data_IF_374885522052
#
_entry.id   IF_374885522052
#
_cell.length_a   1.000
_cell.length_b   1.000
_cell.length_c   1.000
_cell.angle_alpha   90.00
_cell.angle_beta   90.00
_cell.angle_gamma   90.00
#
_symmetry.space_group_name_H-M   'P 1'
#
loop_
_entity.id
_entity.type
_entity.pdbx_description
1 polymer ?
#
# COMPACT_ATOMS: atom_id res chain seq x y z
N UNK A 1 -8.48 -2.74 6.76
CA UNK A 1 -8.19 -1.66 8.55
C UNK A 1 -8.11 -0.53 8.01
N UNK A 2 -8.24 0.55 8.95
CA UNK A 2 -8.00 1.92 8.51
C UNK A 2 -6.78 2.50 9.46
N UNK A 3 -6.23 3.29 8.14
CA UNK A 3 -4.92 4.56 9.02
C UNK A 3 -5.33 5.80 8.81
N UNK A 4 -5.07 6.15 10.23
CA UNK A 4 -5.75 7.71 11.19
C UNK A 4 -3.96 8.34 10.45
N UNK A 5 -4.28 9.73 9.91
CA UNK A 5 -2.87 10.56 10.01
C UNK A 5 -3.65 12.19 10.16
N UNK A 6 -3.42 12.58 11.14
CA UNK A 6 -3.40 13.68 11.91
C UNK A 6 -5.07 14.05 11.71
N UNK A 7 -5.65 12.98 12.11
CA UNK A 7 -7.05 13.21 12.73
C UNK A 7 -7.90 12.67 11.55
N UNK A 8 -7.51 12.49 10.31
CA UNK A 8 -8.17 12.49 8.95
C UNK A 8 -7.71 11.16 8.42
N UNK A 9 -9.03 10.16 8.42
CA UNK A 9 -8.85 8.99 7.46
C UNK A 9 -8.46 8.85 6.22
N UNK A 10 -7.09 8.70 6.28
CA UNK A 10 -6.30 8.95 5.04
C UNK A 10 -5.97 7.92 3.84
N UNK A 11 -5.94 6.66 4.77
CA UNK A 11 -5.70 5.37 4.11
C UNK A 11 -6.66 4.35 4.60
N UNK A 12 -7.39 3.26 3.56
CA UNK A 12 -8.41 2.39 3.60
C UNK A 12 -7.66 1.13 3.04
N UNK A 13 -7.58 0.00 3.97
CA UNK A 13 -6.69 -1.26 3.71
C UNK A 13 -8.03 -2.52 3.60
N UNK A 14 -7.82 -3.34 2.35
CA UNK A 14 -8.66 -3.97 2.47
C UNK A 14 -7.80 -5.58 2.19
N UNK A 15 -8.68 -6.39 1.66
CA UNK A 15 -7.93 -7.48 2.06
C UNK A 15 -8.83 -8.81 2.33
N UNK A 16 -8.35 -9.90 1.50
CA UNK A 16 -9.45 -11.65 1.45
C UNK A 16 -9.25 -11.91 3.11
N UNK A 17 -7.66 -11.89 2.79
CA UNK A 17 -7.11 -12.89 4.20
C UNK A 17 -6.34 -11.44 5.18
N UNK A 18 -6.28 -11.68 6.63
CA UNK A 18 -5.41 -10.74 7.53
C UNK A 18 -4.93 -12.03 8.47
N UNK A 19 -3.82 -11.87 8.78
CA UNK A 19 -3.51 -12.92 9.94
C UNK A 19 -2.45 -11.62 10.79
N UNK A 20 -2.56 -11.61 11.98
CA UNK A 20 -2.14 -11.01 12.95
C UNK A 20 -1.37 -12.06 14.17
N UNK A 21 0.03 -11.78 14.17
CA UNK A 21 0.97 -12.27 15.12
C UNK A 21 1.52 -11.35 16.00
N UNK A 22 2.51 -12.18 17.11
CA UNK A 22 2.65 -11.38 18.29
C UNK A 22 2.01 -10.49 18.86
N UNK A 23 0.40 -10.70 19.00
CA UNK A 23 -0.59 -9.42 19.34
C UNK A 23 -0.51 -8.37 18.48
N UNK A 24 -0.24 -8.50 17.40
CA UNK A 24 -0.24 -7.33 16.50
C UNK A 24 1.07 -6.40 16.02
N UNK A 25 2.04 -6.87 16.52
CA UNK A 25 3.23 -6.13 16.30
C UNK A 25 3.80 -6.59 14.79
N UNK A 26 3.21 -7.57 14.38
CA UNK A 26 3.25 -7.91 12.79
C UNK A 26 1.88 -8.52 12.11
N UNK A 27 1.17 -8.02 11.36
CA UNK A 27 0.00 -8.10 10.53
C UNK A 27 0.26 -8.73 8.77
N UNK A 28 -0.09 -9.58 8.90
CA UNK A 28 0.15 -10.10 7.18
C UNK A 28 -1.35 -10.06 6.39
N UNK A 29 -1.37 -9.24 5.61
CA UNK A 29 -2.66 -9.26 4.69
C UNK A 29 -2.47 -10.06 3.34
N UNK A 30 -3.40 -10.76 2.92
CA UNK A 30 -3.23 -11.81 1.34
C UNK A 30 -4.18 -11.70 0.84
N UNK A 31 -4.42 -11.97 -0.70
CA UNK A 31 -5.30 -11.96 -1.57
C UNK A 31 -6.54 -11.20 -1.84
N UNK A 32 -5.66 -10.10 -2.49
CA UNK A 32 -5.91 -9.57 -3.41
C UNK A 32 -5.77 -8.13 -2.35
N UNK A 33 -4.59 -7.53 -1.63
CA UNK A 33 -4.69 -6.31 -1.16
C UNK A 33 -4.60 -4.88 -1.90
N UNK A 34 -5.79 -4.57 -1.32
CA UNK A 34 -6.31 -2.87 -1.78
C UNK A 34 -5.58 -1.95 -0.98
N UNK A 35 -4.88 -0.61 -0.90
CA UNK A 35 -4.87 0.31 -0.40
C UNK A 35 -5.46 1.32 -1.25
N UNK A 36 -5.96 2.09 -0.78
CA UNK A 36 -6.98 3.70 -0.89
C UNK A 36 -6.29 4.53 -0.38
N UNK A 37 -6.21 5.73 -1.35
CA UNK A 37 -6.25 6.68 -0.21
C UNK A 37 -6.94 7.78 -0.34
N UNK A 38 -7.77 8.25 1.07
CA UNK A 38 -9.27 9.02 1.33
C UNK A 38 -8.50 10.16 1.74
N UNK A 39 -9.55 11.31 0.86
CA UNK A 39 -11.12 11.29 0.79
C UNK A 39 -10.50 11.53 -0.96
N UNK A 40 -10.69 10.85 -2.01
CA UNK A 40 -10.54 11.77 -3.36
C UNK A 40 -10.75 10.37 -4.94
N UNK A 41 -11.96 10.87 -5.84
CA UNK A 41 -11.67 10.52 -6.71
C UNK A 41 -10.20 11.23 -7.48
N UNK A 42 -9.50 10.41 -7.82
CA UNK A 42 -7.95 10.25 -8.52
C UNK A 42 -7.05 10.56 -7.25
N UNK A 43 -7.08 9.61 -5.81
CA UNK A 43 -6.12 9.33 -5.30
C UNK A 43 -5.16 8.70 -5.63
N UNK A 44 -4.07 7.84 -4.96
CA UNK A 44 -3.65 6.65 -5.20
C UNK A 44 -3.90 5.62 -4.81
N UNK A 45 -4.43 4.98 -5.56
CA UNK A 45 -4.51 3.23 -5.61
C UNK A 45 -3.25 2.58 -5.70
N UNK A 46 -3.61 1.10 -4.49
CA UNK A 46 -2.35 0.37 -4.23
C UNK A 46 -2.83 -0.94 -4.12
N UNK A 47 -2.29 -2.06 -5.35
CA UNK A 47 -2.76 -3.41 -5.16
C UNK A 47 -1.57 -4.47 -5.15
N UNK A 48 -2.03 -5.50 -4.61
CA UNK A 48 -0.49 -6.14 -4.36
C UNK A 48 -1.02 -7.60 -3.64
N UNK A 49 -0.31 -8.86 -4.23
CA UNK A 49 -1.21 -10.24 -3.66
C UNK A 49 -0.56 -10.21 -2.03
N UNK A 50 0.10 -9.69 -1.60
CA UNK A 50 0.29 -9.65 -0.12
C UNK A 50 0.88 -8.40 0.14
N UNK A 51 0.74 -7.76 1.95
CA UNK A 51 1.60 -7.22 1.94
C UNK A 51 1.70 -7.60 4.05
N UNK A 52 3.14 -7.44 4.53
CA UNK A 52 3.74 -7.35 5.91
C UNK A 52 3.24 -6.10 6.46
N UNK A 53 2.75 -5.48 7.35
CA UNK A 53 2.73 -4.85 8.05
C UNK A 53 3.10 -4.65 9.67
N UNK A 54 4.01 -3.63 10.05
CA UNK A 54 4.86 -3.30 11.37
C UNK A 54 4.45 -2.36 11.81
N UNK A 55 3.04 -2.21 12.64
CA UNK A 55 2.29 -1.02 13.26
C UNK A 55 3.10 -0.37 14.19
N UNK A 56 3.84 -1.13 15.13
CA UNK A 56 5.33 -0.42 16.26
C UNK A 56 6.16 0.45 15.38
N UNK A 57 5.97 -0.08 13.99
CA UNK A 57 7.83 0.39 13.23
C UNK A 57 6.90 1.45 12.43
N UNK A 58 5.63 1.68 12.61
CA UNK A 58 4.94 2.37 11.59
C UNK A 58 5.36 2.08 9.63
N UNK A 59 5.38 0.92 9.89
CA UNK A 59 6.12 0.52 8.22
C UNK A 59 5.24 -0.97 7.77
N UNK A 60 5.36 -1.01 6.57
CA UNK A 60 4.70 -1.56 5.63
C UNK A 60 5.83 -2.20 4.51
N UNK A 61 5.73 -3.60 4.11
CA UNK A 61 6.04 -3.94 3.07
C UNK A 61 6.09 -5.26 2.26
N UNK A 62 6.01 -5.04 1.18
CA UNK A 62 5.81 -6.20 0.32
C UNK A 62 7.10 -7.01 -0.96
N UNK A 63 7.29 -8.08 -1.10
CA UNK A 63 8.51 -8.24 -2.16
C UNK A 63 7.66 -9.16 -3.47
N UNK A 64 5.98 -8.63 -3.29
CA UNK A 64 5.46 -9.05 -4.48
C UNK A 64 5.30 -7.97 -5.84
N UNK A 65 4.81 -8.30 -6.77
CA UNK A 65 4.23 -7.36 -7.79
C UNK A 65 3.03 -5.77 -7.02
N UNK A 66 3.67 -5.31 -7.39
CA UNK A 66 2.69 -3.97 -6.68
C UNK A 66 2.14 -2.95 -7.80
N UNK A 67 1.15 -2.95 -7.96
CA UNK A 67 0.05 -2.05 -9.30
C UNK A 67 -0.03 -0.47 -8.08
N UNK A 68 0.69 0.53 -8.65
CA UNK A 68 0.31 2.11 -7.94
C UNK A 68 -0.51 2.35 -9.36
N UNK A 69 -1.82 2.97 -8.95
CA UNK A 69 -2.18 3.88 -9.75
C UNK A 69 -3.12 5.50 -9.30
N UNK A 70 -3.18 6.35 -10.03
CA UNK A 70 -3.19 7.52 -10.15
C UNK A 70 -4.37 8.66 -10.84
N UNK A 71 -5.44 8.45 -10.70
CA UNK A 71 -5.97 9.04 -12.34
C UNK A 71 -5.74 7.70 -13.40
N UNK A 72 -5.31 8.75 -14.57
CA UNK A 72 -4.71 8.11 -15.50
C UNK A 72 -3.49 7.22 -15.46
N UNK A 73 -2.69 7.74 -14.29
CA UNK A 73 -1.50 7.28 -14.41
C UNK A 73 -1.02 5.77 -14.09
N UNK A 74 -0.92 4.35 -14.09
CA UNK A 74 -0.26 2.93 -13.97
C UNK A 74 1.04 3.06 -13.88
N UNK A 75 1.72 2.93 -12.54
CA UNK A 75 2.79 2.39 -12.41
C UNK A 75 2.91 1.15 -11.71
N UNK A 76 3.58 0.03 -12.29
CA UNK A 76 3.92 -1.87 -11.81
C UNK A 76 5.59 -1.70 -11.26
N UNK A 77 5.83 -2.42 -10.33
CA UNK A 77 7.15 -2.42 -9.87
C UNK A 77 6.82 -4.30 -8.56
N UNK A 78 7.84 -4.19 -8.67
CA UNK A 78 8.74 -5.50 -8.34
C UNK A 78 8.76 -5.37 -6.33
N UNK A 79 8.33 -5.19 -5.43
CA UNK A 79 8.52 -5.12 -4.03
C UNK A 79 8.56 -3.77 -3.85
N UNK A 80 8.45 -3.49 -2.25
CA UNK A 80 7.77 -2.11 -2.09
C UNK A 80 7.85 -1.79 -0.89
N UNK A 81 8.46 -0.51 -0.37
CA UNK A 81 8.73 -0.05 1.64
C UNK A 81 7.65 1.27 1.80
N UNK A 82 6.95 0.97 2.32
CA UNK A 82 6.04 2.56 2.65
C UNK A 82 6.69 2.44 4.75
N UNK A 83 6.73 3.46 4.31
CA UNK A 83 7.37 4.57 5.98
C UNK A 83 6.33 5.57 6.25
N UNK A 84 5.27 5.00 7.45
CA UNK A 84 4.20 5.71 7.77
C UNK A 84 4.55 6.84 8.24
N UNK A 85 5.38 6.96 9.20
CA UNK A 85 6.45 7.67 9.63
C UNK A 85 6.75 9.14 8.82
N UNK A 86 6.84 8.51 7.78
CA UNK A 86 7.71 9.61 6.84
C UNK A 86 7.00 10.13 5.67
N UNK A 87 5.50 9.53 5.76
CA UNK A 87 4.94 9.44 4.73
C UNK A 87 5.29 9.03 3.11
N UNK A 88 6.71 8.11 3.25
CA UNK A 88 7.27 7.48 2.27
C UNK A 88 6.87 6.43 1.52
N UNK A 89 7.28 6.19 0.39
CA UNK A 89 6.74 5.66 -0.35
C UNK A 89 7.88 4.77 -1.01
N UNK A 90 8.42 3.70 -1.11
CA UNK A 90 9.89 3.21 -2.02
C UNK A 90 9.51 2.08 -2.83
N UNK A 91 9.57 2.24 -3.82
CA UNK A 91 9.57 0.29 -4.79
C UNK A 91 10.53 0.42 -4.98
N UNK A 92 11.32 -1.24 -5.23
CA UNK A 92 12.35 -1.85 -4.47
C UNK A 92 13.17 -2.01 -6.42
N UNK A 93 12.03 -2.64 -7.35
CA UNK A 93 12.82 -2.96 -8.54
C UNK A 93 11.75 -3.00 -9.32
N UNK A 94 11.76 -3.13 -10.71
CA UNK A 94 11.23 -3.31 -12.14
C UNK A 94 10.00 -2.27 -12.19
N UNK A 95 10.09 -1.18 -11.50
CA UNK A 95 9.20 -0.03 -12.15
C UNK A 95 9.06 -0.02 -13.55
N UNK A 96 7.73 -0.37 -13.93
CA UNK A 96 7.18 0.33 -15.29
C UNK A 96 6.12 1.04 -15.16
N UNK A 97 6.62 2.06 -15.32
CA UNK A 97 5.53 2.89 -15.51
C UNK A 97 4.70 3.44 -17.18
N UNK A 98 3.78 2.74 -17.27
CA UNK A 98 2.70 3.01 -18.27
C UNK A 98 2.65 4.71 -18.06
N UNK A 99 2.53 5.58 -19.09
CA UNK A 99 2.08 7.56 -19.44
C UNK A 99 1.79 6.71 -20.33
N UNK A 100 0.12 7.25 -20.34
CA UNK A 100 -0.64 7.85 -21.61
C UNK A 100 -1.06 9.04 -21.92
N UNK A 101 -0.03 9.52 -22.75
CA UNK A 101 -0.31 11.14 -23.37
C UNK A 101 -1.53 11.10 -24.51
N UNK A 102 -2.51 11.20 -23.85
CA UNK A 102 -4.05 11.64 -24.69
C UNK A 102 -3.65 13.11 -25.24
#
# INVERSE_FOLDING_TARGET
>A
MLFYQDDQQKWRTESRQGAAYNRGERIVLSGDVEIDELPSPGGIKLQTPSITILPDKEFAETDRVVTISSGPNQTKGKGMRVYLDKDRVEILSDVKSNYDPD
#
